data_IF_905486927527
#
_entry.id   IF_905486927527
#
_cell.length_a   1.000
_cell.length_b   1.000
_cell.length_c   1.000
_cell.angle_alpha   90.00
_cell.angle_beta   90.00
_cell.angle_gamma   90.00
#
_symmetry.space_group_name_H-M   'P 1'
#
loop_
_entity.id
_entity.type
_entity.pdbx_description
1 polymer ?
#
# COMPACT_ATOMS: atom_id res chain seq x y z
N UNK A 1 -14.04 21.84 -5.17
CA UNK A 1 -15.07 20.89 -6.11
C UNK A 1 -17.18 21.13 -5.39
N UNK A 2 -17.57 20.94 -6.49
CA UNK A 2 -19.09 21.40 -6.39
C UNK A 2 -20.02 20.23 -6.35
N UNK A 3 -20.85 20.09 -5.94
CA UNK A 3 -21.99 19.14 -6.35
C UNK A 3 -22.18 18.23 -5.09
N UNK A 4 -23.33 17.36 -5.45
CA UNK A 4 -23.08 15.99 -4.23
C UNK A 4 -22.44 15.35 -4.29
N UNK A 5 -22.04 14.57 -3.36
CA UNK A 5 -21.16 13.65 -3.02
C UNK A 5 -21.75 11.90 -3.33
N UNK A 6 -21.09 11.56 -3.77
CA UNK A 6 -21.55 10.05 -4.17
C UNK A 6 -20.35 8.86 -3.92
N UNK A 7 -20.44 7.92 -3.36
CA UNK A 7 -19.40 6.66 -2.77
C UNK A 7 -19.47 5.98 -4.13
N UNK A 8 -17.61 5.90 -4.92
CA UNK A 8 -17.36 5.04 -6.03
C UNK A 8 -16.56 3.94 -5.24
N UNK A 9 -16.42 2.77 -6.01
CA UNK A 9 -15.40 1.95 -5.88
C UNK A 9 -14.04 2.13 -6.46
N UNK A 10 -12.75 2.81 -5.89
CA UNK A 10 -11.55 2.89 -6.40
C UNK A 10 -10.39 1.84 -5.88
N UNK A 11 -9.59 1.72 -6.68
CA UNK A 11 -8.64 1.01 -6.43
C UNK A 11 -7.30 1.46 -7.13
N UNK A 12 -6.26 1.60 -6.94
CA UNK A 12 -5.36 1.99 -7.39
C UNK A 12 -3.90 1.19 -7.32
N UNK A 13 -3.04 1.29 -8.18
CA UNK A 13 -1.87 0.85 -8.75
C UNK A 13 -0.79 1.02 -7.35
N UNK A 14 -0.63 1.64 -6.95
CA UNK A 14 0.47 2.24 -5.51
C UNK A 14 -0.26 0.86 -4.35
N UNK A 15 -1.73 0.50 -4.31
CA UNK A 15 -2.21 -0.20 -3.25
C UNK A 15 -3.13 -1.42 -3.82
N UNK A 16 -2.14 -2.00 -4.47
CA UNK A 16 -2.71 -2.82 -5.46
C UNK A 16 -3.66 -4.34 -5.02
N UNK A 17 -4.59 -4.99 -5.55
CA UNK A 17 -5.22 -6.23 -5.05
C UNK A 17 -6.41 -5.63 -3.81
N UNK A 18 -6.70 -4.30 -3.65
CA UNK A 18 -7.60 -4.00 -3.14
C UNK A 18 -8.15 -2.70 -3.66
N UNK A 19 -9.55 -2.78 -3.36
CA UNK A 19 -10.39 -1.38 -3.36
C UNK A 19 -11.25 -0.72 -2.16
N UNK A 20 -12.04 0.01 -2.40
CA UNK A 20 -12.69 0.79 -1.33
C UNK A 20 -13.46 1.48 -1.81
N UNK A 21 -14.81 1.56 -0.68
CA UNK A 21 -16.00 2.91 -1.35
C UNK A 21 -15.56 3.86 -0.85
N UNK A 22 -15.14 5.23 -1.57
CA UNK A 22 -14.65 6.00 -1.30
C UNK A 22 -15.82 7.55 -1.64
N UNK A 23 -15.82 8.70 -1.03
CA UNK A 23 -16.61 9.77 -1.35
C UNK A 23 -16.42 10.73 -2.18
N UNK A 24 -16.41 11.24 -3.11
CA UNK A 24 -16.10 11.92 -3.64
C UNK A 24 -17.19 13.10 -4.43
N UNK A 25 -17.12 14.31 -4.46
CA UNK A 25 -17.93 15.39 -5.23
C UNK A 25 -18.07 14.83 -6.91
N UNK A 26 -19.38 14.75 -7.28
CA UNK A 26 -20.04 15.00 -8.38
C UNK A 26 -19.27 15.68 -9.36
N UNK A 27 -18.78 16.70 -9.25
CA UNK A 27 -18.39 17.59 -10.15
C UNK A 27 -17.15 18.50 -9.35
N UNK A 28 -15.99 19.22 -10.03
CA UNK A 28 -14.85 19.66 -9.83
C UNK A 28 -14.19 20.16 -11.01
N UNK A 29 -14.21 21.66 -10.15
CA UNK A 29 -13.60 23.14 -11.29
C UNK A 29 -12.34 22.91 -11.06
N UNK A 30 -11.60 22.83 -12.04
CA UNK A 30 -10.31 22.64 -12.57
C UNK A 30 -9.51 23.68 -13.19
N UNK A 31 -8.60 24.59 -12.20
CA UNK A 31 -7.72 25.69 -13.15
C UNK A 31 -5.97 25.51 -13.18
N UNK A 32 -5.65 25.05 -14.41
CA UNK A 32 -4.34 25.22 -14.44
C UNK A 32 -3.40 25.61 -15.52
N UNK A 33 -2.37 25.53 -15.72
CA UNK A 33 -1.64 26.27 -16.52
C UNK A 33 -1.21 25.49 -17.71
N UNK A 34 -1.76 25.31 -19.11
CA UNK A 34 -1.29 24.98 -20.23
C UNK A 34 0.30 24.80 -20.53
N UNK A 35 0.36 23.39 -21.35
CA UNK A 35 1.93 23.68 -21.83
C UNK A 35 2.10 25.32 -22.56
N UNK A 36 1.25 25.60 -23.01
CA UNK A 36 1.50 26.86 -23.94
C UNK A 36 1.66 28.49 -22.95
N UNK A 37 1.59 28.24 -21.77
CA UNK A 37 1.80 29.03 -20.60
C UNK A 37 0.26 29.85 -20.37
N UNK A 38 -0.69 29.31 -20.67
CA UNK A 38 -2.27 30.04 -20.75
C UNK A 38 -2.93 29.09 -19.64
N UNK A 39 -3.63 30.33 -18.80
CA UNK A 39 -4.55 29.80 -17.68
C UNK A 39 -5.82 28.90 -18.21
N UNK A 40 -6.08 28.12 -18.13
CA UNK A 40 -6.75 27.26 -17.92
C UNK A 40 -8.20 26.78 -16.87
N UNK A 41 -9.44 27.28 -17.39
CA UNK A 41 -10.37 26.80 -16.37
C UNK A 41 -11.77 25.76 -16.95
N UNK A 42 -11.54 24.48 -16.01
CA UNK A 42 -12.64 24.04 -16.85
C UNK A 42 -13.76 23.36 -15.67
N UNK A 43 -15.00 23.20 -16.04
CA UNK A 43 -15.84 22.23 -14.90
C UNK A 43 -16.15 20.75 -15.30
N UNK A 44 -15.73 19.98 -14.35
CA UNK A 44 -15.62 18.60 -14.94
C UNK A 44 -16.55 18.35 -14.39
N UNK A 45 -17.58 16.84 -14.82
CA UNK A 45 -18.47 16.09 -13.46
C UNK A 45 -17.96 14.94 -13.98
N UNK A 46 -18.71 13.80 -13.24
CA UNK A 46 -18.31 11.98 -13.46
C UNK A 46 -18.36 11.40 -14.92
N UNK A 47 -17.39 10.47 -14.92
CA UNK A 47 -16.44 10.17 -13.77
C UNK A 47 -15.01 10.77 -13.94
N UNK A 48 -15.18 11.67 -14.95
CA UNK A 48 -13.98 12.44 -14.23
C UNK A 48 -12.96 13.14 -13.41
N UNK A 49 -14.21 13.77 -13.08
CA UNK A 49 -14.83 14.97 -11.81
C UNK A 49 -13.87 13.08 -10.71
N UNK A 50 -14.28 12.22 -10.14
CA UNK A 50 -13.56 11.39 -9.85
C UNK A 50 -11.91 10.69 -9.66
N UNK A 51 -11.62 10.46 -10.83
CA UNK A 51 -10.41 10.75 -11.01
C UNK A 51 -9.20 11.36 -10.95
N UNK A 52 -10.04 12.78 -11.33
CA UNK A 52 -9.10 14.05 -10.56
C UNK A 52 -8.65 13.79 -9.05
N UNK A 53 -10.07 14.10 -8.53
CA UNK A 53 -9.68 14.14 -6.95
C UNK A 53 -8.55 12.88 -6.95
N UNK A 54 -9.25 11.40 -7.30
CA UNK A 54 -7.98 10.60 -6.76
C UNK A 54 -6.23 11.20 -6.61
N UNK A 55 -6.05 11.56 -8.13
CA UNK A 55 -4.78 12.08 -8.59
C UNK A 55 -4.48 13.18 -8.10
N UNK A 56 -5.46 13.99 -7.46
CA UNK A 56 -4.87 14.91 -6.67
C UNK A 56 -4.22 14.75 -5.05
N UNK A 57 -5.45 13.43 -4.65
CA UNK A 57 -4.88 13.23 -3.15
C UNK A 57 -3.26 12.79 -3.43
N UNK A 58 -2.89 12.16 -4.51
CA UNK A 58 -1.42 11.69 -4.62
C UNK A 58 -0.76 12.37 -4.61
N UNK A 59 -0.40 13.73 -5.06
CA UNK A 59 -0.12 14.96 -4.93
C UNK A 59 0.06 15.17 -3.59
N UNK A 60 -0.88 15.49 -2.96
CA UNK A 60 -1.03 15.59 -1.09
C UNK A 60 -0.67 14.46 0.00
N UNK A 61 -0.30 13.40 -1.02
CA UNK A 61 0.98 12.38 -0.40
C UNK A 61 -0.35 11.19 0.24
N UNK A 62 -2.50 11.94 0.48
CA UNK A 62 -2.95 11.26 0.67
C UNK A 62 -3.35 9.86 -0.21
N UNK A 63 -3.91 8.63 0.14
CA UNK A 63 -4.17 7.24 -0.72
C UNK A 63 -5.88 7.28 -0.07
N UNK A 64 -6.33 6.45 -1.41
CA UNK A 64 -7.52 6.21 -1.25
C UNK A 64 -8.24 5.15 0.13
N UNK A 65 -7.24 4.76 0.14
CA UNK A 65 -7.26 3.73 1.65
C UNK A 65 -7.54 5.03 2.96
N UNK A 66 -6.78 6.30 2.91
CA UNK A 66 -7.54 6.92 3.82
C UNK A 66 -8.58 7.71 3.94
N UNK A 67 -9.15 7.76 2.97
CA UNK A 67 -10.50 8.55 2.83
C UNK A 67 -11.43 7.24 2.98
N UNK A 68 -11.00 5.68 3.02
CA UNK A 68 -12.42 4.74 3.42
C UNK A 68 -12.66 4.97 4.69
N UNK A 69 -12.16 5.38 5.42
CA UNK A 69 -12.61 5.35 7.18
C UNK A 69 -11.43 4.35 7.55
N UNK A 70 -11.12 4.67 8.84
CA UNK A 70 -10.34 3.99 10.25
C UNK A 70 -10.49 2.15 9.81
N UNK A 71 -11.38 2.12 10.18
CA UNK A 71 -12.12 0.39 9.87
C UNK A 71 -11.61 0.18 9.13
N UNK A 72 -12.00 0.60 7.77
CA UNK A 72 -11.99 0.29 6.36
C UNK A 72 -10.79 0.10 6.32
N UNK A 73 -9.56 0.92 5.97
CA UNK A 73 -8.23 1.08 6.08
C UNK A 73 -7.77 -0.11 6.99
N UNK A 74 -7.66 -0.54 7.83
CA UNK A 74 -6.85 -1.58 8.88
C UNK A 74 -7.11 -2.92 8.00
N UNK A 75 -8.33 -3.55 7.82
CA UNK A 75 -9.12 -4.32 7.28
C UNK A 75 -8.37 -4.29 5.67
N UNK A 76 -8.44 -3.02 4.81
CA UNK A 76 -7.67 -3.11 3.75
C UNK A 76 -6.49 -3.60 3.73
N UNK A 77 -4.91 -2.97 4.79
CA UNK A 77 -3.84 -3.38 4.76
C UNK A 77 -3.91 -4.85 5.38
N UNK A 78 -4.87 -5.09 6.05
CA UNK A 78 -4.27 -6.88 6.25
C UNK A 78 -4.56 -7.61 4.84
N UNK A 79 -5.61 -7.46 4.35
CA UNK A 79 -6.00 -7.90 2.75
C UNK A 79 -4.56 -7.60 2.22
N UNK A 80 -4.29 -6.52 1.96
CA UNK A 80 -2.85 -5.97 1.11
C UNK A 80 -1.72 -6.97 1.97
N UNK A 81 -1.62 -7.01 2.60
CA UNK A 81 -0.45 -7.85 3.52
C UNK A 81 -0.49 -8.97 3.03
N UNK A 82 -1.49 -9.51 2.81
CA UNK A 82 -1.63 -10.85 2.36
C UNK A 82 -1.83 -11.38 1.00
N UNK A 83 -2.17 -10.31 0.25
CA UNK A 83 -2.18 -11.10 -1.15
C UNK A 83 -0.94 -10.57 -1.94
N UNK A 84 -0.30 -9.58 -0.99
CA UNK A 84 1.39 -9.23 -1.66
C UNK A 84 2.04 -10.45 -1.16
N UNK A 85 1.97 -11.28 0.31
CA UNK A 85 3.02 -12.19 0.55
C UNK A 85 2.29 -13.41 -0.25
N UNK A 86 1.75 -13.51 -0.75
CA UNK A 86 1.02 -14.60 -2.10
C UNK A 86 1.85 -14.34 -3.34
N UNK A 87 1.40 -13.30 -3.86
CA UNK A 87 1.81 -12.73 -5.07
C UNK A 87 3.47 -12.78 -5.11
N UNK A 88 4.26 -12.31 -3.73
CA UNK A 88 5.57 -12.89 -4.16
C UNK A 88 6.14 -14.06 -4.05
N UNK A 89 5.37 -14.81 -3.23
CA UNK A 89 5.22 -16.01 -3.11
C UNK A 89 5.33 -17.17 -4.77
N UNK A 90 4.05 -16.69 -5.23
CA UNK A 90 4.01 -16.93 -7.07
C UNK A 90 5.13 -16.87 -7.75
N UNK A 91 5.73 -15.52 -7.88
CA UNK A 91 6.27 -14.90 -8.70
C UNK A 91 8.10 -15.43 -8.13
N UNK A 92 8.41 -15.83 -7.26
CA UNK A 92 9.22 -16.57 -7.00
C UNK A 92 9.54 -18.13 -7.60
N UNK A 93 8.37 -18.96 -7.29
CA UNK A 93 7.65 -20.07 -7.59
C UNK A 93 8.20 -19.92 -9.61
N UNK A 94 7.42 -19.43 -9.97
CA UNK A 94 7.35 -18.98 -11.23
C UNK A 94 9.11 -18.45 -11.85
N UNK A 95 9.42 -17.59 -10.74
CA UNK A 95 11.00 -17.43 -11.45
C UNK A 95 11.99 -18.97 -11.30
N UNK A 96 12.11 -19.85 -10.08
CA UNK A 96 12.08 -21.15 -9.87
C UNK A 96 12.16 -22.03 -10.82
N UNK A 97 10.89 -21.88 -11.58
CA UNK A 97 10.50 -22.51 -12.57
C UNK A 97 11.03 -22.66 -13.68
N UNK A 98 10.92 -21.05 -14.00
CA UNK A 98 11.75 -20.32 -15.19
C UNK A 98 13.28 -20.85 -15.38
N UNK A 99 14.20 -20.74 -14.33
CA UNK A 99 15.58 -21.05 -13.97
C UNK A 99 15.80 -22.62 -14.38
N UNK A 100 15.32 -23.73 -13.23
CA UNK A 100 14.92 -24.80 -14.08
C UNK A 100 14.66 -25.28 -15.23
N UNK A 101 14.08 -24.66 -16.50
CA UNK A 101 13.59 -25.07 -17.64
C UNK A 101 14.69 -24.22 -18.16
N UNK A 102 14.99 -23.16 -18.36
CA UNK A 102 15.91 -22.61 -19.37
C UNK A 102 17.36 -23.08 -19.18
N UNK A 103 18.14 -22.97 -17.91
CA UNK A 103 19.53 -22.82 -17.47
C UNK A 103 19.29 -24.51 -16.59
N UNK A 104 18.46 -25.28 -16.12
CA UNK A 104 18.41 -26.54 -15.42
C UNK A 104 18.99 -26.51 -14.12
N UNK A 105 19.06 -27.48 -13.62
CA UNK A 105 18.68 -27.66 -12.20
C UNK A 105 20.20 -27.27 -11.35
N UNK A 106 20.91 -27.16 -12.50
CA UNK A 106 22.64 -26.75 -11.13
C UNK A 106 22.57 -25.25 -11.28
N UNK A 107 21.59 -24.20 -12.18
CA UNK A 107 21.60 -22.93 -12.21
C UNK A 107 20.16 -22.62 -10.74
N UNK A 108 19.74 -23.43 -10.46
CA UNK A 108 18.54 -22.88 -10.06
C UNK A 108 19.31 -23.84 -8.45
N UNK A 109 20.09 -24.71 -8.45
CA UNK A 109 20.67 -24.58 -6.93
C UNK A 109 21.87 -23.43 -6.13
N UNK A 110 22.34 -22.99 -7.37
CA UNK A 110 23.34 -21.83 -6.97
C UNK A 110 22.16 -20.67 -6.87
N UNK A 111 21.22 -20.39 -7.60
CA UNK A 111 20.03 -19.14 -6.94
C UNK A 111 19.67 -19.65 -5.88
N UNK A 112 19.37 -20.77 -5.46
CA UNK A 112 18.49 -20.73 -4.04
C UNK A 112 20.10 -20.97 -2.72
N UNK A 113 20.96 -21.13 -3.02
CA UNK A 113 22.00 -21.03 -2.00
C UNK A 113 22.34 -19.36 -1.83
N UNK A 114 22.03 -18.55 -3.11
CA UNK A 114 22.09 -16.39 -3.40
C UNK A 114 21.25 -16.23 -1.77
N UNK A 115 20.01 -17.05 -1.92
CA UNK A 115 18.64 -16.54 -1.42
C UNK A 115 18.60 -16.84 -0.03
N UNK A 116 19.75 -18.28 0.78
CA UNK A 116 19.60 -19.17 1.79
C UNK A 116 20.45 -17.69 3.07
N UNK A 117 21.20 -16.74 2.00
CA UNK A 117 22.19 -16.17 2.82
C UNK A 117 21.41 -14.98 3.70
N UNK A 118 20.36 -14.72 4.07
CA UNK A 118 19.73 -13.73 4.55
C UNK A 118 18.64 -13.75 5.90
N UNK A 119 19.75 -14.97 6.42
CA UNK A 119 18.64 -15.41 7.69
C UNK A 119 18.95 -14.28 8.99
N UNK A 120 18.17 -13.13 8.98
CA UNK A 120 17.96 -12.02 9.97
C UNK A 120 17.89 -12.77 11.60
N UNK A 121 19.14 -12.62 11.92
CA UNK A 121 19.40 -12.70 13.43
C UNK A 121 17.72 -12.19 13.86
N UNK A 122 16.99 -13.12 14.83
CA UNK A 122 15.69 -12.18 15.36
C UNK A 122 16.74 -11.64 16.28
N UNK A 123 16.41 -10.21 16.83
CA UNK A 123 16.81 -9.65 18.01
C UNK A 123 16.76 -10.22 18.99
N UNK A 124 17.41 -10.90 20.18
CA UNK A 124 17.21 -11.78 20.94
C UNK A 124 16.88 -10.64 21.84
N UNK A 125 15.57 -10.80 22.81
CA UNK A 125 14.42 -10.00 23.65
C UNK A 125 15.22 -10.02 24.88
N UNK A 126 16.04 -9.15 25.06
CA UNK A 126 16.59 -9.22 26.80
C UNK A 126 15.37 -9.13 27.81
N UNK A 127 15.63 -10.27 28.74
CA UNK A 127 14.67 -9.92 29.65
C UNK A 127 14.60 -9.01 30.65
N UNK A 128 14.23 -7.98 30.47
CA UNK A 128 14.35 -7.06 31.86
C UNK A 128 14.59 -7.47 32.89
N UNK A 129 15.25 -8.03 34.13
CA UNK A 129 15.24 -8.17 35.74
C UNK A 129 14.31 -7.47 36.30
N UNK A 130 12.75 -8.01 36.70
CA UNK A 130 12.40 -7.43 37.80
C UNK A 130 13.21 -7.66 38.96
N UNK A 131 13.83 -6.11 39.16
CA UNK A 131 14.61 -6.17 40.49
C UNK A 131 13.16 -5.61 41.82
N UNK A 132 12.53 -6.49 42.44
CA UNK A 132 11.93 -6.50 43.69
C UNK A 132 12.22 -5.90 44.66
N UNK A 133 12.21 -4.84 44.84
CA UNK A 133 12.69 -4.12 46.02
C UNK A 133 11.98 -4.51 47.15
N UNK A 134 12.09 -5.10 48.04
CA UNK A 134 11.38 -4.36 49.45
C UNK A 134 12.19 -3.48 50.35
N UNK A 135 10.87 -2.94 50.24
CA UNK A 135 10.29 -1.65 51.49
C UNK A 135 10.28 -2.32 52.81
N UNK A 136 11.37 -2.50 53.58
CA UNK A 136 11.15 -2.53 54.93
C UNK A 136 10.63 -1.55 55.92
N UNK A 137 9.32 -1.73 56.19
CA UNK A 137 8.62 -0.83 57.34
C UNK A 137 9.47 -0.50 58.16
N UNK A 138 9.75 0.43 59.09
CA UNK A 138 10.24 0.66 60.32
C UNK A 138 9.56 2.02 60.80
N UNK A 139 8.77 2.07 62.01
CA UNK A 139 8.10 3.03 62.72
C UNK A 139 8.12 4.80 62.75
#
# INVERSE_FOLDING_TARGET
TKGHQFTWNEACLSVPFVNAPVKRYSQVSLSFTSLKGERVSLDIGMPLAGILQHECDHLDGTLFIDRAGRFFKEKLVKKLNKETRIFKKQRENEKRQLILETQGPGALRKYLSTQGGSSQKKPTRKKAGKSYGKNKKRK
#
